data_IF_015449948835
#
_entry.id   IF_015449948835
#
_cell.length_a   1.000
_cell.length_b   1.000
_cell.length_c   1.000
_cell.angle_alpha   90.00
_cell.angle_beta   90.00
_cell.angle_gamma   90.00
#
_symmetry.space_group_name_H-M   'P 1'
#
loop_
_entity.id
_entity.type
_entity.pdbx_description
1 polymer ?
#
# COMPACT_ATOMS: atom_id res chain seq x y z
N UNK A 1 23.38 -25.40 13.01
CA UNK A 1 23.56 -24.78 12.83
C UNK A 1 23.28 -24.70 10.98
N UNK A 2 23.11 -25.93 10.56
CA UNK A 2 22.74 -25.65 8.95
C UNK A 2 21.33 -25.50 8.72
N UNK A 3 20.21 -25.83 9.96
CA UNK A 3 18.56 -25.53 9.40
C UNK A 3 18.52 -24.25 9.06
N UNK A 4 19.21 -23.08 9.72
CA UNK A 4 18.97 -21.67 9.68
C UNK A 4 19.19 -21.68 8.18
N UNK A 5 19.76 -22.00 7.42
CA UNK A 5 20.62 -21.40 6.05
C UNK A 5 18.84 -21.58 4.81
N UNK A 6 18.24 -22.84 5.06
CA UNK A 6 17.64 -23.23 4.65
C UNK A 6 15.99 -22.66 4.31
N UNK A 7 15.95 -21.97 6.32
CA UNK A 7 14.78 -21.61 6.65
C UNK A 7 14.86 -19.70 5.55
N UNK A 8 16.08 -19.42 6.29
CA UNK A 8 16.39 -18.50 5.02
C UNK A 8 16.08 -17.96 3.96
N UNK A 9 16.60 -19.49 2.98
CA UNK A 9 16.25 -19.16 1.71
C UNK A 9 14.55 -19.60 1.33
N UNK A 10 13.88 -19.96 2.08
CA UNK A 10 12.52 -20.00 2.08
C UNK A 10 11.85 -18.69 2.51
N UNK A 11 12.34 -17.87 2.96
CA UNK A 11 12.20 -16.80 3.49
C UNK A 11 12.07 -15.28 1.77
N UNK A 12 12.95 -15.79 1.38
CA UNK A 12 14.09 -15.05 0.02
C UNK A 12 13.09 -15.22 -0.78
N UNK A 13 12.07 -16.10 -1.00
CA UNK A 13 11.54 -16.87 -2.15
C UNK A 13 10.94 -16.32 -2.64
N UNK A 14 10.60 -15.55 -3.84
CA UNK A 14 9.71 -14.44 -3.95
C UNK A 14 7.98 -14.96 -3.91
N UNK A 15 7.66 -16.50 -4.42
CA UNK A 15 6.41 -17.01 -4.24
C UNK A 15 5.97 -16.90 -2.66
N UNK A 16 6.94 -16.80 -1.60
CA UNK A 16 6.76 -16.83 -0.24
C UNK A 16 5.93 -14.91 -0.06
N UNK A 17 6.88 -14.01 -0.19
CA UNK A 17 7.05 -12.82 -0.20
C UNK A 17 5.83 -12.44 -1.13
N UNK A 18 5.38 -12.85 -2.24
CA UNK A 18 4.49 -12.43 -2.58
C UNK A 18 2.66 -13.35 -1.85
N UNK A 19 2.77 -14.07 -1.81
CA UNK A 19 1.80 -15.00 -0.19
C UNK A 19 1.45 -14.11 0.56
N UNK A 20 2.74 -13.83 1.06
CA UNK A 20 2.54 -13.27 2.25
C UNK A 20 1.91 -11.51 2.06
N UNK A 21 2.11 -10.71 0.78
CA UNK A 21 1.95 -9.52 0.55
C UNK A 21 0.20 -9.43 0.44
N UNK A 22 -0.27 -10.88 -0.10
CA UNK A 22 -1.83 -10.72 -0.21
C UNK A 22 -2.34 -11.89 1.25
N UNK A 23 -1.74 -12.18 1.60
CA UNK A 23 -2.43 -12.72 2.92
C UNK A 23 -2.55 -11.00 3.93
N UNK A 24 -1.59 -10.32 3.55
CA UNK A 24 -1.33 -9.56 4.66
C UNK A 24 -2.63 -8.31 4.07
N UNK A 25 -2.92 -8.33 3.10
CA UNK A 25 -3.67 -6.81 2.25
C UNK A 25 -5.10 -7.49 2.32
N UNK A 26 -5.38 -8.91 2.62
CA UNK A 26 -6.37 -9.64 2.62
C UNK A 26 -7.09 -9.65 4.35
N UNK A 27 -5.98 -9.17 5.27
CA UNK A 27 -6.74 -8.85 6.29
C UNK A 27 -6.72 -7.22 6.77
N UNK A 28 -5.84 -6.68 5.97
CA UNK A 28 -5.84 -4.86 6.12
C UNK A 28 -6.80 -4.18 5.40
N UNK A 29 -7.91 -5.15 4.56
CA UNK A 29 -8.82 -4.51 3.50
C UNK A 29 -10.24 -4.69 4.40
N UNK A 30 -10.50 -5.53 5.73
CA UNK A 30 -11.52 -5.55 6.28
C UNK A 30 -11.14 -3.83 7.43
N UNK A 31 -9.70 -3.97 7.60
CA UNK A 31 -9.64 -2.84 8.68
C UNK A 31 -9.63 -1.86 8.34
N UNK A 32 -8.95 -1.33 6.53
CA UNK A 32 -9.59 -0.63 5.97
C UNK A 32 -10.89 0.35 5.52
N UNK A 33 -11.78 -0.81 5.94
CA UNK A 33 -13.25 -0.60 5.87
C UNK A 33 -13.59 -0.39 7.06
N UNK A 34 -13.29 -0.38 8.33
CA UNK A 34 -13.47 -0.54 9.41
C UNK A 34 -13.36 1.21 10.19
N UNK A 35 -12.04 0.88 8.99
CA UNK A 35 -11.80 2.60 9.61
C UNK A 35 -12.01 3.57 8.98
N UNK A 36 -12.90 3.49 7.07
CA UNK A 36 -13.23 4.79 6.78
C UNK A 36 -14.93 4.86 7.40
N UNK A 37 -15.43 3.57 7.86
CA UNK A 37 -16.51 3.65 8.85
C UNK A 37 -16.18 3.98 10.29
N UNK A 38 -15.22 4.53 10.66
CA UNK A 38 -14.80 5.08 12.14
C UNK A 38 -14.52 6.26 11.94
N UNK A 39 -14.14 6.87 11.04
CA UNK A 39 -14.53 8.29 10.48
C UNK A 39 -15.39 8.97 10.02
N UNK A 40 -16.33 8.04 9.14
CA UNK A 40 -17.64 8.68 9.10
C UNK A 40 -18.57 9.03 10.32
N UNK A 41 -18.90 7.62 11.46
CA UNK A 41 -19.65 8.01 12.47
C UNK A 41 -18.71 8.35 13.86
N UNK A 42 -17.50 8.43 13.96
CA UNK A 42 -17.33 9.29 14.88
C UNK A 42 -16.76 10.90 14.51
N UNK A 43 -16.22 11.37 13.65
CA UNK A 43 -16.04 12.46 13.36
C UNK A 43 -17.48 13.07 13.88
N UNK A 44 -16.84 14.06 14.83
CA UNK A 44 -17.69 15.46 15.54
C UNK A 44 -18.37 15.98 14.73
N UNK A 45 -19.70 16.48 14.74
CA UNK A 45 -20.26 17.86 13.88
C UNK A 45 -19.52 18.66 13.69
N UNK A 46 -18.69 19.63 15.16
CA UNK A 46 -17.63 20.50 15.59
C UNK A 46 -16.46 20.34 14.08
N UNK A 47 -16.10 19.14 13.70
CA UNK A 47 -14.90 18.58 12.63
C UNK A 47 -15.56 18.52 11.08
N UNK A 48 -16.76 19.12 11.13
CA UNK A 48 -17.48 18.67 9.49
C UNK A 48 -16.62 19.12 8.42
N UNK A 49 -16.10 20.16 8.51
CA UNK A 49 -15.04 20.77 7.25
C UNK A 49 -14.07 19.56 7.12
N UNK A 50 -13.11 19.19 7.91
CA UNK A 50 -12.06 18.04 7.97
C UNK A 50 -12.50 16.38 7.46
N UNK A 51 -13.79 16.53 8.07
CA UNK A 51 -14.51 14.90 7.36
C UNK A 51 -14.30 14.26 6.24
N UNK A 52 -14.10 15.39 5.23
CA UNK A 52 -14.06 14.81 3.45
C UNK A 52 -12.49 14.79 3.49
N UNK A 53 -11.86 15.59 4.13
CA UNK A 53 -10.03 15.36 3.90
C UNK A 53 -9.91 14.23 4.09
N UNK A 54 -10.40 13.94 5.45
CA UNK A 54 -9.85 12.80 6.66
C UNK A 54 -10.22 11.62 5.61
N UNK A 55 -11.34 11.19 5.28
CA UNK A 55 -11.78 10.09 4.52
C UNK A 55 -11.35 10.05 2.89
N UNK A 56 -11.02 11.30 2.20
CA UNK A 56 -9.97 10.89 0.91
C UNK A 56 -8.34 10.86 1.25
N UNK A 57 -8.12 10.92 2.52
CA UNK A 57 -6.61 10.56 2.79
C UNK A 57 -6.61 8.92 3.15
N UNK A 58 -7.60 8.67 3.88
CA UNK A 58 -7.65 7.13 3.90
C UNK A 58 -8.29 6.16 3.08
N UNK A 59 -8.79 6.65 1.87
CA UNK A 59 -9.27 6.14 0.62
C UNK A 59 -8.44 5.75 -0.13
N UNK A 60 -7.47 6.91 -0.47
CA UNK A 60 -6.10 6.91 -0.66
C UNK A 60 -5.01 6.40 -0.34
N UNK A 61 -4.98 6.08 0.77
CA UNK A 61 -3.89 5.44 1.63
C UNK A 61 -4.24 4.03 1.65
N UNK A 62 -5.28 3.60 1.50
CA UNK A 62 -6.19 2.37 1.39
C UNK A 62 -5.92 1.84 -0.11
N UNK A 63 -5.88 2.82 -0.87
CA UNK A 63 -5.85 2.38 -2.44
C UNK A 63 -4.25 2.36 -2.98
N UNK A 64 -3.27 2.67 -1.69
CA UNK A 64 -1.68 2.71 -2.13
C UNK A 64 -1.49 1.00 -1.19
N UNK A 65 -2.07 1.14 -0.08
CA UNK A 65 -1.91 -0.50 0.03
C UNK A 65 -2.53 -1.78 -0.54
N UNK A 66 -3.68 -1.59 -1.17
CA UNK A 66 -4.12 -2.51 -2.22
C UNK A 66 -2.97 -2.73 -3.31
N UNK A 67 -2.59 -1.56 -4.03
CA UNK A 67 -1.44 -1.23 -5.09
C UNK A 67 -0.31 -2.30 -4.67
N UNK A 68 0.16 -1.92 -3.51
CA UNK A 68 1.47 -2.47 -3.59
C UNK A 68 1.14 -3.97 -2.97
N UNK A 69 0.07 -4.49 -2.05
CA UNK A 69 0.18 -5.47 -1.46
C UNK A 69 -0.53 -6.56 -2.96
N UNK A 70 -1.30 -6.01 -3.94
CA UNK A 70 -1.78 -6.86 -4.62
C UNK A 70 -1.77 -6.83 -6.56
N UNK A 71 -1.48 -4.93 -6.52
CA UNK A 71 -1.00 -4.93 -8.09
C UNK A 71 -0.16 -5.04 -8.59
N UNK A 72 1.09 -4.57 -7.80
CA UNK A 72 2.84 -4.64 -7.61
C UNK A 72 3.23 -5.29 -7.56
N UNK A 73 2.85 -5.60 -5.76
CA UNK A 73 4.06 -7.10 -4.95
C UNK A 73 5.39 -6.34 -5.40
N UNK A 74 6.28 -5.39 -4.77
CA UNK A 74 7.27 -4.83 -5.18
C UNK A 74 8.86 -5.92 -4.75
N UNK A 75 9.51 -6.58 -5.42
CA UNK A 75 10.57 -7.31 -4.95
C UNK A 75 12.13 -6.76 -5.27
N UNK A 76 12.56 -6.58 -4.46
CA UNK A 76 14.00 -6.12 -4.42
C UNK A 76 15.18 -6.88 -4.21
N UNK A 77 16.07 -6.86 -5.43
CA UNK A 77 16.83 -7.90 -5.13
C UNK A 77 17.89 -6.64 -4.32
N UNK A 78 18.81 -7.25 -3.64
CA UNK A 78 19.95 -6.46 -2.59
C UNK A 78 21.29 -6.48 -3.23
N UNK A 79 21.73 -6.94 -3.99
CA UNK A 79 23.25 -7.01 -4.85
C UNK A 79 23.06 -5.98 -6.00
N UNK A 80 21.72 -6.06 -6.69
CA UNK A 80 21.56 -5.48 -7.54
C UNK A 80 20.61 -3.91 -7.56
N UNK A 81 20.33 -2.92 -8.15
CA UNK A 81 19.63 -2.05 -8.28
C UNK A 81 18.32 -2.79 -8.59
N UNK A 82 17.89 -3.84 -9.02
CA UNK A 82 17.09 -3.91 -9.81
C UNK A 82 15.81 -4.54 -8.78
N UNK A 83 14.59 -3.85 -9.01
CA UNK A 83 13.35 -4.11 -8.63
C UNK A 83 12.42 -4.44 -9.76
N UNK A 84 11.51 -5.92 -9.76
CA UNK A 84 10.67 -6.25 -10.41
C UNK A 84 9.44 -6.53 -9.45
N UNK A 85 8.19 -6.45 -10.37
CA UNK A 85 6.91 -6.49 -9.59
C UNK A 85 6.16 -7.95 -9.89
N UNK A 86 6.17 -8.41 -8.48
CA UNK A 86 5.38 -9.96 -8.92
C UNK A 86 3.82 -9.90 -8.98
N UNK A 87 3.40 -9.11 -8.87
CA UNK A 87 1.51 -9.09 -8.83
C UNK A 87 0.88 -8.96 -10.39
N UNK A 88 -0.31 -8.92 -10.38
CA UNK A 88 -1.04 -9.47 -11.33
C UNK A 88 -0.91 -7.96 -12.39
N UNK A 89 0.10 -6.78 -12.08
CA UNK A 89 0.24 -6.00 -13.46
C UNK A 89 1.48 -6.38 -14.44
N UNK A 90 2.36 -7.54 -13.69
CA UNK A 90 3.35 -8.42 -14.04
C UNK A 90 2.47 -9.20 -15.11
N UNK A 91 1.49 -10.20 -14.35
CA UNK A 91 1.22 -10.83 -15.41
C UNK A 91 0.16 -10.41 -16.89
N UNK A 92 -0.10 -9.29 -16.51
CA UNK A 92 -1.00 -8.47 -17.30
C UNK A 92 0.33 -8.11 -18.73
N UNK A 93 1.40 -8.20 -18.38
CA UNK A 93 1.96 -7.52 -19.09
C UNK A 93 2.70 -5.81 -19.38
N UNK A 94 2.34 -5.21 -18.22
CA UNK A 94 2.09 -3.92 -18.01
C UNK A 94 3.56 -3.33 -17.89
N UNK A 95 4.43 -2.56 -18.47
CA UNK A 95 5.85 -1.91 -18.38
C UNK A 95 6.23 -1.53 -16.92
N UNK A 96 7.25 -2.16 -16.73
CA UNK A 96 7.58 -1.16 -15.39
C UNK A 96 7.74 0.16 -14.98
N UNK A 97 8.17 1.07 -16.00
CA UNK A 97 7.85 2.17 -15.67
C UNK A 97 6.62 2.86 -15.78
N UNK A 98 5.14 2.12 -15.94
CA UNK A 98 3.87 2.34 -15.45
C UNK A 98 3.68 1.98 -14.24
N UNK A 99 4.50 0.65 -13.21
CA UNK A 99 3.97 0.60 -12.25
C UNK A 99 4.55 1.28 -11.70
N UNK A 100 5.72 1.78 -11.93
CA UNK A 100 6.22 2.85 -11.30
C UNK A 100 5.53 4.32 -11.02
N UNK A 101 5.41 4.90 -12.20
CA UNK A 101 4.59 6.03 -11.85
C UNK A 101 3.40 6.01 -11.51
N UNK A 102 2.62 5.19 -11.33
CA UNK A 102 1.60 4.45 -10.44
C UNK A 102 1.72 4.32 -9.12
N UNK A 103 2.77 4.34 -8.84
CA UNK A 103 3.44 4.30 -7.27
C UNK A 103 3.79 5.67 -6.80
N UNK A 104 4.38 6.04 -8.01
CA UNK A 104 4.88 7.81 -7.50
C UNK A 104 3.88 8.44 -7.15
N UNK A 105 2.63 8.17 -8.40
CA UNK A 105 1.60 9.41 -8.39
C UNK A 105 0.59 8.86 -7.17
N UNK A 106 0.67 7.78 -6.32
CA UNK A 106 0.00 7.33 -5.33
C UNK A 106 0.68 8.07 -3.93
N UNK A 107 1.97 7.90 -3.71
CA UNK A 107 2.75 8.34 -2.80
C UNK A 107 2.80 10.09 -2.94
N UNK A 108 2.69 10.50 -4.29
CA UNK A 108 2.43 12.16 -4.15
C UNK A 108 1.06 12.70 -4.03
N UNK A 109 0.01 11.47 -4.19
CA UNK A 109 -1.47 11.90 -3.87
C UNK A 109 -1.67 11.89 -1.96
N UNK A 110 -0.60 11.16 -1.36
CA UNK A 110 -1.29 11.01 0.32
C UNK A 110 -0.34 12.44 0.32
N UNK A 111 0.66 12.69 0.05
CA UNK A 111 1.35 13.96 0.74
C UNK A 111 0.63 14.87 0.06
N UNK A 112 -0.19 15.55 -1.04
CA UNK A 112 -0.71 16.25 -1.02
C UNK A 112 -1.95 16.45 -0.36
N UNK A 113 -2.83 15.67 0.11
CA UNK A 113 -3.92 15.15 0.87
C UNK A 113 -3.43 15.59 2.56
N UNK A 114 -2.21 14.89 2.68
CA UNK A 114 -1.70 15.39 4.12
C UNK A 114 -1.07 16.85 4.53
N UNK A 115 -0.91 17.83 3.10
CA UNK A 115 -0.73 19.14 3.28
C UNK A 115 -2.16 19.80 3.44
N UNK A 116 -3.09 19.33 2.18
CA UNK A 116 -4.33 20.05 3.02
C UNK A 116 -4.62 19.40 4.08
N UNK A 117 -4.76 18.77 4.97
CA UNK A 117 -5.11 18.14 6.40
C UNK A 117 -4.30 19.59 6.78
N UNK A 118 -3.23 19.51 7.25
CA UNK A 118 -2.37 20.09 7.90
C UNK A 118 -3.17 21.63 7.99
N UNK A 119 -3.35 22.20 6.65
CA UNK A 119 -3.61 23.48 6.14
C UNK A 119 -4.97 23.89 6.62
N UNK A 120 -5.75 23.10 7.18
CA UNK A 120 -6.92 23.15 8.05
C UNK A 120 -6.72 23.10 9.67
N UNK A 121 -5.45 22.71 9.85
CA UNK A 121 -4.91 22.79 11.79
C UNK A 121 -4.16 24.28 12.00
N UNK A 122 -3.80 25.09 11.02
CA UNK A 122 -3.30 26.09 11.30
C UNK A 122 -4.17 27.61 11.03
#
# INVERSE_FOLDING_TARGET
MCQNVSFFHFLDTPQFLSTTMYIICLIGLPIHVIGAICIIFKTPSQMNSMKWPMLNLHLWSASLDLSFGFLIVPFMYQPVLAGYSLGILNEIGVPAKDMYYLAVVQIAGEKSLISEVWSFLD
#
